data_IF_278480109993
#
_entry.id   IF_278480109993
#
_cell.length_a   1.000
_cell.length_b   1.000
_cell.length_c   1.000
_cell.angle_alpha   90.00
_cell.angle_beta   90.00
_cell.angle_gamma   90.00
#
_symmetry.space_group_name_H-M   'P 1'
#
loop_
_entity.id
_entity.type
_entity.pdbx_description
1 polymer ?
#
# COMPACT_ATOMS: atom_id res chain seq x y z
N UNK A 1 22.41 -48.78 -57.68
CA UNK A 1 23.29 -48.06 -57.15
C UNK A 1 21.89 -46.94 -56.46
N UNK A 2 21.41 -46.99 -57.25
CA UNK A 2 19.89 -45.35 -56.85
C UNK A 2 19.85 -45.78 -55.78
N UNK A 3 19.18 -47.01 -55.27
CA UNK A 3 18.22 -47.30 -54.37
C UNK A 3 18.40 -47.23 -53.40
N UNK A 4 20.35 -47.53 -53.20
CA UNK A 4 20.82 -47.20 -51.49
C UNK A 4 20.86 -45.95 -51.35
N UNK A 5 21.34 -44.65 -52.18
CA UNK A 5 20.86 -43.10 -52.43
C UNK A 5 19.59 -43.31 -51.11
N UNK A 6 18.37 -43.28 -52.15
CA UNK A 6 17.29 -43.01 -51.80
C UNK A 6 16.87 -43.51 -50.50
N UNK A 7 17.51 -45.02 -49.98
CA UNK A 7 17.11 -45.11 -48.93
C UNK A 7 18.48 -44.63 -47.95
N UNK A 8 19.23 -43.72 -47.95
CA UNK A 8 20.12 -42.85 -47.19
C UNK A 8 19.43 -41.74 -46.83
N UNK A 9 19.12 -41.33 -48.18
CA UNK A 9 18.23 -39.49 -48.03
C UNK A 9 17.29 -39.81 -47.12
N UNK A 10 16.02 -40.84 -47.50
CA UNK A 10 15.07 -41.12 -46.17
C UNK A 10 15.44 -40.95 -44.88
N UNK A 11 16.68 -41.73 -44.45
CA UNK A 11 17.06 -42.19 -43.18
C UNK A 11 17.37 -40.82 -42.56
N UNK A 12 17.98 -39.57 -43.65
CA UNK A 12 18.66 -38.77 -42.81
C UNK A 12 17.25 -37.46 -42.74
N UNK A 13 16.38 -37.91 -44.06
CA UNK A 13 15.49 -37.00 -43.44
C UNK A 13 14.36 -37.36 -42.59
N UNK A 14 13.94 -38.96 -41.92
CA UNK A 14 13.65 -39.10 -41.00
C UNK A 14 14.51 -38.78 -39.16
N UNK A 15 15.68 -38.80 -39.41
CA UNK A 15 16.59 -38.28 -38.14
C UNK A 15 16.93 -37.14 -38.30
N UNK A 16 16.47 -35.67 -39.27
CA UNK A 16 16.18 -34.56 -38.86
C UNK A 16 14.52 -34.34 -38.29
N UNK A 17 14.21 -35.01 -38.51
CA UNK A 17 12.37 -34.72 -37.84
C UNK A 17 12.50 -35.18 -36.75
N UNK A 18 12.68 -36.41 -36.07
CA UNK A 18 12.99 -36.62 -35.04
C UNK A 18 14.40 -35.96 -34.28
N UNK A 19 15.05 -35.15 -34.60
CA UNK A 19 16.30 -34.11 -34.50
C UNK A 19 15.46 -32.74 -33.90
N UNK A 20 14.57 -32.26 -34.10
CA UNK A 20 13.31 -31.36 -33.94
C UNK A 20 12.55 -31.63 -33.41
N UNK A 21 12.19 -32.37 -32.24
CA UNK A 21 11.20 -32.88 -31.10
C UNK A 21 12.43 -32.99 -29.96
N UNK A 22 13.47 -32.67 -29.93
CA UNK A 22 13.54 -32.21 -28.35
C UNK A 22 13.34 -31.12 -28.39
N UNK A 23 12.57 -30.66 -27.73
CA UNK A 23 12.14 -29.70 -26.86
C UNK A 23 13.13 -30.24 -25.86
N UNK A 24 14.16 -29.50 -25.69
CA UNK A 24 14.86 -28.90 -24.58
C UNK A 24 13.99 -28.55 -23.73
N UNK A 25 13.58 -29.57 -22.80
CA UNK A 25 12.88 -28.47 -22.08
C UNK A 25 13.55 -27.31 -21.16
N UNK A 26 12.82 -26.35 -22.18
CA UNK A 26 13.83 -24.98 -21.06
C UNK A 26 13.59 -24.92 -19.59
N UNK A 27 14.64 -24.48 -18.87
CA UNK A 27 14.31 -24.64 -17.69
C UNK A 27 13.62 -23.88 -17.53
N UNK A 28 12.09 -24.57 -16.89
CA UNK A 28 10.96 -24.01 -16.82
C UNK A 28 11.06 -22.32 -15.83
N UNK A 29 11.50 -21.30 -16.70
CA UNK A 29 11.99 -20.04 -16.30
C UNK A 29 11.09 -19.66 -15.35
N UNK A 30 11.39 -19.58 -13.99
CA UNK A 30 10.88 -19.85 -12.79
C UNK A 30 9.84 -18.53 -13.18
N UNK A 31 8.67 -19.10 -13.10
CA UNK A 31 7.65 -18.03 -13.03
C UNK A 31 7.73 -17.21 -11.94
N UNK A 32 7.53 -15.26 -12.52
CA UNK A 32 8.56 -14.92 -11.16
C UNK A 32 7.20 -13.43 -11.12
N UNK A 33 6.84 -13.85 -10.31
CA UNK A 33 5.41 -12.61 -9.81
C UNK A 33 6.58 -11.23 -9.22
N UNK A 34 6.50 -10.04 -9.59
CA UNK A 34 7.02 -8.74 -9.76
C UNK A 34 5.88 -7.68 -8.96
N UNK A 35 6.72 -7.59 -7.76
CA UNK A 35 5.64 -6.11 -6.84
C UNK A 35 6.98 -5.03 -6.61
N UNK A 36 5.92 -3.63 -7.34
CA UNK A 36 6.88 -2.85 -7.13
C UNK A 36 6.27 -2.18 -5.92
N UNK A 37 7.19 -1.57 -4.97
CA UNK A 37 6.43 -0.95 -3.56
C UNK A 37 7.10 0.37 -2.80
N UNK A 38 6.17 1.02 -2.48
CA UNK A 38 6.93 1.75 -1.50
C UNK A 38 6.59 1.56 0.35
N UNK A 39 6.38 0.75 0.17
CA UNK A 39 6.11 -0.26 1.31
C UNK A 39 6.74 -1.67 1.90
N UNK A 40 6.35 -2.35 1.02
CA UNK A 40 7.16 -3.61 0.90
C UNK A 40 8.55 -3.81 1.10
N UNK A 41 9.55 -4.53 1.43
CA UNK A 41 11.42 -4.65 1.15
C UNK A 41 11.11 -5.56 0.87
N UNK A 42 12.46 -6.47 -0.03
CA UNK A 42 12.72 -7.76 -0.36
C UNK A 42 12.35 -8.82 0.50
N UNK A 43 13.10 -8.84 1.88
CA UNK A 43 13.10 -9.26 3.06
C UNK A 43 11.40 -10.04 3.47
N UNK A 44 10.53 -9.18 2.78
CA UNK A 44 9.16 -9.48 3.30
C UNK A 44 8.29 -10.38 1.94
N UNK A 45 9.49 -10.76 1.09
CA UNK A 45 8.94 -11.76 0.22
C UNK A 45 8.54 -13.28 0.81
N UNK A 46 9.48 -13.29 2.03
CA UNK A 46 9.37 -14.47 2.69
C UNK A 46 7.90 -15.05 3.47
N UNK A 47 7.18 -14.11 3.63
CA UNK A 47 5.57 -14.15 4.06
C UNK A 47 4.95 -14.34 2.99
N UNK A 48 5.64 -14.52 1.51
CA UNK A 48 4.35 -15.32 0.85
C UNK A 48 5.10 -16.48 0.56
N UNK A 49 5.96 -17.44 1.30
CA UNK A 49 6.23 -18.10 0.97
C UNK A 49 5.63 -19.70 0.53
N UNK A 50 4.45 -19.59 1.12
CA UNK A 50 3.29 -20.59 1.33
C UNK A 50 2.51 -20.64 -0.24
N UNK A 51 2.63 -19.03 -1.08
CA UNK A 51 1.73 -18.92 -1.84
C UNK A 51 2.76 -19.28 -3.04
N UNK A 52 4.30 -18.81 -3.06
CA UNK A 52 5.27 -19.06 -3.65
C UNK A 52 5.55 -20.60 -4.34
N UNK A 53 5.51 -21.61 -3.03
CA UNK A 53 5.85 -23.48 -2.90
C UNK A 53 4.20 -23.38 -3.72
N UNK A 54 3.07 -23.49 -3.42
CA UNK A 54 2.02 -23.43 -3.85
C UNK A 54 1.73 -23.26 -5.34
N UNK A 55 1.82 -21.86 -6.00
CA UNK A 55 1.82 -21.63 -6.89
C UNK A 55 3.09 -21.91 -8.46
N UNK A 56 4.03 -22.85 -7.39
CA UNK A 56 5.38 -22.77 -7.78
C UNK A 56 6.21 -21.79 -8.59
N UNK A 57 5.73 -20.21 -7.96
CA UNK A 57 6.36 -19.32 -8.46
C UNK A 57 7.13 -18.18 -7.28
N UNK A 58 8.56 -17.32 -8.17
CA UNK A 58 8.96 -16.63 -7.26
C UNK A 58 8.81 -15.39 -7.29
N UNK A 59 8.59 -15.09 -5.76
CA UNK A 59 8.12 -13.51 -5.59
C UNK A 59 9.40 -12.66 -5.19
N UNK A 60 9.04 -11.60 -6.17
CA UNK A 60 10.18 -10.56 -6.73
C UNK A 60 9.52 -9.71 -5.55
N UNK A 61 10.35 -8.36 -4.82
CA UNK A 61 9.55 -7.28 -4.15
C UNK A 61 10.86 -6.21 -4.60
N UNK A 62 10.32 -5.30 -5.27
CA UNK A 62 11.05 -4.45 -5.75
C UNK A 62 10.76 -3.00 -4.84
N UNK A 63 11.52 -2.80 -3.99
CA UNK A 63 11.10 -1.38 -2.82
C UNK A 63 11.46 -0.22 -3.80
N UNK A 64 10.59 1.02 -3.85
CA UNK A 64 11.14 2.25 -4.69
C UNK A 64 9.04 3.19 -4.11
N UNK A 65 9.93 4.45 -4.47
CA UNK A 65 8.86 5.29 -3.88
C UNK A 65 8.19 5.54 -5.20
N UNK A 66 6.57 6.03 -4.70
CA UNK A 66 5.54 5.79 -5.45
C UNK A 66 5.87 6.44 -7.04
N UNK A 67 6.54 7.86 -6.98
CA UNK A 67 6.79 8.50 -8.58
C UNK A 67 7.91 8.03 -9.06
N UNK A 68 8.84 7.35 -7.93
CA UNK A 68 9.61 5.68 -8.76
C UNK A 68 9.03 5.24 -9.81
N UNK A 69 7.95 4.35 -9.07
CA UNK A 69 6.84 3.09 -9.55
C UNK A 69 6.71 4.03 -11.04
N UNK A 70 5.75 5.21 -11.33
CA UNK A 70 5.02 5.84 -11.87
C UNK A 70 6.11 6.13 -13.25
N UNK A 71 7.36 6.59 -12.69
CA UNK A 71 8.31 7.08 -13.88
C UNK A 71 8.63 5.45 -14.31
N UNK A 72 9.13 4.67 -13.66
CA UNK A 72 9.06 3.05 -14.53
C UNK A 72 8.23 2.59 -15.46
N UNK A 73 7.18 2.77 -14.84
CA UNK A 73 5.61 2.39 -15.12
C UNK A 73 5.42 2.67 -17.15
N UNK A 74 5.65 4.71 -16.79
CA UNK A 74 5.59 5.05 -18.56
C UNK A 74 6.77 5.56 -18.99
N UNK A 75 7.96 4.77 -18.87
CA UNK A 75 9.67 4.45 -19.44
C UNK A 75 9.07 3.21 -20.21
N UNK A 76 8.83 1.94 -19.08
CA UNK A 76 8.82 0.32 -20.03
C UNK A 76 7.67 0.62 -20.79
N UNK A 77 6.68 0.80 -20.48
CA UNK A 77 5.43 0.89 -21.04
C UNK A 77 4.69 -0.82 -21.24
N UNK A 78 4.74 -0.79 -22.03
CA UNK A 78 4.71 -2.44 -22.41
C UNK A 78 5.87 -3.58 -22.10
N UNK A 79 6.97 -2.68 -22.01
CA UNK A 79 7.85 -3.97 -21.91
C UNK A 79 8.08 -4.06 -19.91
N UNK A 80 6.96 -3.57 -19.23
CA UNK A 80 7.58 -3.73 -18.41
C UNK A 80 7.35 -4.86 -17.56
N UNK A 81 8.18 -5.46 -16.44
CA UNK A 81 8.33 -6.63 -15.72
C UNK A 81 7.27 -6.58 -14.40
N UNK A 82 6.73 -5.52 -14.07
CA UNK A 82 6.06 -5.03 -13.05
C UNK A 82 4.61 -6.01 -13.55
N UNK A 83 4.52 -6.69 -12.72
CA UNK A 83 3.05 -6.97 -12.14
C UNK A 83 2.08 -6.88 -11.63
N UNK A 84 2.51 -5.98 -9.90
CA UNK A 84 1.65 -5.32 -9.11
C UNK A 84 2.41 -4.22 -8.75
N UNK A 85 1.65 -3.54 -8.32
CA UNK A 85 1.62 -2.30 -7.45
C UNK A 85 1.36 -1.79 -6.18
N UNK A 86 2.17 -1.97 -5.26
CA UNK A 86 1.29 -1.75 -3.90
C UNK A 86 1.92 -0.43 -3.19
N UNK A 87 0.69 0.01 -2.94
CA UNK A 87 1.27 1.61 -2.17
C UNK A 87 0.77 1.94 -0.72
N UNK A 88 1.26 2.16 0.18
CA UNK A 88 1.06 2.24 1.73
C UNK A 88 -0.14 3.55 1.59
N UNK A 89 -0.17 4.49 0.74
CA UNK A 89 -1.37 5.84 0.75
C UNK A 89 -1.89 5.99 -0.17
N UNK A 90 -3.39 6.64 0.18
CA UNK A 90 -4.31 7.27 -0.61
C UNK A 90 -2.98 8.49 -1.15
N UNK A 91 -1.89 9.00 -1.04
CA UNK A 91 -1.20 10.00 -1.97
C UNK A 91 -0.28 9.15 -3.14
N UNK A 92 -0.10 7.75 -2.48
CA UNK A 92 0.92 6.76 -3.54
C UNK A 92 -0.05 6.49 -4.52
N UNK A 93 -1.77 5.88 -4.25
CA UNK A 93 -2.72 6.40 -5.04
C UNK A 93 -2.81 7.52 -6.07
N UNK A 94 -2.95 8.21 -5.78
CA UNK A 94 -2.86 9.85 -6.28
C UNK A 94 -1.60 9.80 -7.30
N UNK A 95 -0.59 9.78 -6.64
CA UNK A 95 1.01 9.87 -7.75
C UNK A 95 1.06 8.93 -8.89
N UNK A 96 -0.24 7.94 -8.70
CA UNK A 96 0.21 7.01 -9.91
C UNK A 96 -1.33 6.65 -10.77
N UNK A 97 -2.50 8.02 -10.29
CA UNK A 97 -3.84 7.73 -11.00
C UNK A 97 -3.74 8.22 -12.40
N UNK A 98 -2.66 8.60 -13.23
CA UNK A 98 -2.74 8.85 -14.90
C UNK A 98 -1.96 7.60 -14.88
N UNK A 99 -1.18 6.37 -14.24
CA UNK A 99 -1.91 5.11 -15.06
C UNK A 99 -3.23 4.39 -15.10
N UNK A 100 -3.13 3.87 -16.56
CA UNK A 100 -4.01 2.64 -16.52
C UNK A 100 -3.66 1.75 -15.77
N UNK A 101 -4.57 1.21 -15.02
CA UNK A 101 -4.37 -0.19 -13.96
C UNK A 101 -5.58 -1.61 -14.65
N UNK A 102 -5.17 -2.67 -14.74
CA UNK A 102 -5.72 -3.48 -15.46
C UNK A 102 -7.10 -4.11 -14.43
N UNK A 103 -8.31 -3.70 -15.31
CA UNK A 103 -9.91 -4.11 -14.15
C UNK A 103 -9.62 -5.80 -14.67
N UNK A 104 -9.44 -5.91 -12.91
CA UNK A 104 -9.50 -7.50 -12.60
C UNK A 104 -10.82 -8.22 -13.28
N UNK A 105 -11.66 -7.67 -13.02
CA UNK A 105 -13.11 -7.94 -13.10
C UNK A 105 -13.56 -9.07 -14.09
N UNK A 106 -12.59 -9.64 -14.92
CA UNK A 106 -12.99 -10.84 -15.95
C UNK A 106 -12.43 -11.90 -15.40
N UNK A 107 -12.11 -11.89 -14.15
CA UNK A 107 -11.38 -13.03 -13.81
C UNK A 107 -11.51 -13.52 -12.46
N UNK A 108 -12.61 -12.75 -11.48
CA UNK A 108 -13.10 -13.46 -10.17
C UNK A 108 -14.64 -13.02 -10.34
N UNK A 109 -15.01 -14.39 -9.65
CA UNK A 109 -16.41 -14.65 -8.98
C UNK A 109 -17.15 -13.19 -8.26
N UNK A 110 -18.21 -12.90 -8.28
CA UNK A 110 -18.46 -11.77 -7.45
C UNK A 110 -18.45 -12.59 -5.53
N UNK A 111 -17.76 -11.62 -5.04
CA UNK A 111 -17.42 -12.42 -3.97
C UNK A 111 -15.85 -12.81 -3.47
N UNK A 112 -15.32 -13.11 -4.51
CA UNK A 112 -14.00 -13.67 -4.60
C UNK A 112 -12.99 -13.12 -3.87
N UNK A 113 -12.80 -11.64 -4.03
CA UNK A 113 -12.50 -10.55 -3.13
C UNK A 113 -13.39 -9.68 -2.37
N UNK A 114 -14.28 -10.34 -1.54
CA UNK A 114 -15.06 -9.88 -0.28
C UNK A 114 -14.32 -8.86 0.29
N UNK A 115 -13.25 -9.07 1.25
CA UNK A 115 -12.42 -8.35 2.17
C UNK A 115 -11.71 -7.47 1.80
N UNK A 116 -11.51 -7.29 0.58
CA UNK A 116 -10.85 -5.90 -0.64
C UNK A 116 -11.70 -4.95 -0.95
N UNK A 117 -11.75 -4.19 -0.68
CA UNK A 117 -12.50 -2.82 -1.54
C UNK A 117 -12.17 -2.38 -2.51
N UNK A 118 -12.74 -2.49 -3.70
CA UNK A 118 -12.62 -1.84 -4.91
C UNK A 118 -12.63 -0.29 -4.50
N UNK A 119 -11.45 0.64 -5.33
CA UNK A 119 -12.21 2.35 -6.02
C UNK A 119 -11.77 2.18 -6.92
N UNK A 120 -11.03 3.67 -7.34
CA UNK A 120 -11.09 4.44 -8.61
C UNK A 120 -9.90 3.68 -9.42
N UNK A 121 -9.82 3.58 -10.06
CA UNK A 121 -8.95 3.25 -11.81
C UNK A 121 -8.20 1.89 -10.72
N UNK A 122 -9.21 0.68 -10.90
CA UNK A 122 -8.93 -0.54 -10.58
C UNK A 122 -7.89 -0.89 -8.85
N UNK A 123 -8.06 0.15 -8.12
CA UNK A 123 -6.81 -0.13 -7.07
C UNK A 123 -8.15 -1.07 -5.86
N UNK A 124 -6.86 -1.71 -5.17
CA UNK A 124 -8.15 -2.59 -3.53
C UNK A 124 -7.47 -2.31 -2.70
N UNK A 125 -7.96 -1.63 -2.19
CA UNK A 125 -7.49 -1.00 -0.61
C UNK A 125 -7.93 -2.94 -0.19
N UNK A 126 -6.16 -3.06 1.07
CA UNK A 126 -6.11 -3.93 1.27
C UNK A 126 -5.79 -3.77 3.19
N UNK A 127 -5.91 -2.43 3.72
CA UNK A 127 -5.68 -2.28 4.82
C UNK A 127 -5.54 -0.82 5.39
N UNK A 128 -6.30 -0.74 6.31
CA UNK A 128 -5.99 0.47 6.98
C UNK A 128 -4.62 1.04 7.52
N UNK A 129 -4.70 1.65 8.02
CA UNK A 129 -3.38 2.48 8.68
C UNK A 129 -3.89 3.85 9.80
N UNK A 130 -4.60 3.95 11.01
CA UNK A 130 -4.78 5.17 11.54
C UNK A 130 -3.76 5.41 11.93
N UNK A 131 -4.44 7.76 11.53
CA UNK A 131 -3.50 8.19 12.42
C UNK A 131 -3.85 8.50 13.93
N UNK A 132 -2.76 8.34 14.23
CA UNK A 132 -2.50 8.08 16.04
C UNK A 132 -1.41 9.27 16.37
N UNK A 133 -2.18 9.77 18.13
CA UNK A 133 -1.29 10.84 18.64
C UNK A 133 -0.25 10.04 19.60
N UNK A 134 0.73 9.99 19.53
CA UNK A 134 2.01 9.72 20.03
C UNK A 134 2.46 10.81 21.27
N UNK A 135 2.53 10.21 22.72
CA UNK A 135 2.73 10.85 23.75
C UNK A 135 3.33 10.45 24.81
N UNK A 136 4.30 11.42 25.54
CA UNK A 136 5.61 10.58 26.77
C UNK A 136 4.39 9.40 27.59
N UNK A 137 4.42 8.68 28.58
CA UNK A 137 3.95 8.18 29.43
C UNK A 137 3.63 8.23 30.61
N UNK A 138 4.67 9.62 30.73
CA UNK A 138 4.84 10.27 32.28
C UNK A 138 3.69 11.49 31.99
N UNK A 139 3.27 12.09 30.78
CA UNK A 139 2.24 13.27 30.48
C UNK A 139 1.08 13.35 31.01
N UNK A 140 0.71 14.27 31.88
CA UNK A 140 -0.50 14.54 33.00
C UNK A 140 -1.18 14.87 31.47
N UNK A 141 -1.46 15.79 30.53
CA UNK A 141 -2.09 15.96 29.94
C UNK A 141 -2.00 15.39 28.57
N UNK A 142 -3.73 15.02 28.04
CA UNK A 142 -3.23 13.79 26.86
C UNK A 142 -4.69 14.70 25.82
N UNK A 143 -3.97 14.71 24.47
CA UNK A 143 -5.37 14.93 23.69
C UNK A 143 -6.55 13.86 23.25
N UNK A 144 -7.75 13.79 23.58
CA UNK A 144 -8.38 13.58 23.40
C UNK A 144 -9.33 13.13 21.70
N UNK A 145 -8.49 14.49 20.98
CA UNK A 145 -9.10 14.59 19.94
C UNK A 145 -8.03 15.43 18.73
N UNK A 146 -8.46 15.16 18.00
CA UNK A 146 -6.97 15.74 16.50
C UNK A 146 -7.59 17.73 16.67
N UNK A 147 -8.34 17.55 16.94
CA UNK A 147 -9.02 19.47 17.15
C UNK A 147 -7.65 20.11 18.06
N UNK A 148 -7.46 19.35 19.30
CA UNK A 148 -6.35 19.87 20.03
C UNK A 148 -5.01 20.00 19.84
N UNK A 149 -4.48 19.35 18.45
CA UNK A 149 -3.20 19.43 18.15
C UNK A 149 -3.38 20.79 17.40
N UNK A 150 -4.73 21.90 17.49
CA UNK A 150 -4.54 23.17 16.40
C UNK A 150 -4.43 24.50 17.75
N UNK A 151 -4.65 23.78 18.56
CA UNK A 151 -5.06 24.97 19.98
C UNK A 151 -4.06 24.63 21.22
N UNK A 152 -4.32 23.51 21.59
CA UNK A 152 -4.04 23.27 23.02
C UNK A 152 -2.23 22.61 23.01
N UNK A 153 -1.61 22.14 21.90
CA UNK A 153 -0.65 21.31 22.09
C UNK A 153 0.43 21.32 21.10
N UNK A 154 1.66 21.84 20.99
CA UNK A 154 2.96 21.62 20.26
C UNK A 154 3.12 20.28 19.70
N UNK A 155 2.94 20.01 18.31
CA UNK A 155 3.30 18.55 17.88
C UNK A 155 3.99 18.70 16.48
N UNK A 156 4.33 17.37 15.98
CA UNK A 156 5.21 17.02 15.36
C UNK A 156 4.79 15.82 14.53
N UNK A 157 5.42 15.84 13.41
CA UNK A 157 5.40 14.47 12.53
C UNK A 157 6.76 14.38 11.75
N UNK A 158 6.82 12.86 11.80
CA UNK A 158 8.02 12.31 10.76
C UNK A 158 7.55 11.86 9.38
N UNK A 159 6.43 12.14 8.78
CA UNK A 159 5.63 12.28 7.75
C UNK A 159 5.41 12.95 7.23
N UNK A 160 5.61 14.07 6.31
CA UNK A 160 5.31 14.90 6.12
C UNK A 160 4.07 14.82 4.83
N UNK A 161 3.82 13.89 4.22
CA UNK A 161 3.27 13.03 3.43
C UNK A 161 1.71 12.48 4.01
N UNK A 162 2.67 11.92 5.06
CA UNK A 162 1.27 11.82 5.87
C UNK A 162 0.01 12.83 6.55
N UNK A 163 0.96 13.70 6.57
CA UNK A 163 0.30 15.25 7.32
C UNK A 163 -0.85 15.47 5.71
N UNK A 164 -0.65 15.22 4.49
CA UNK A 164 -1.10 15.80 3.89
C UNK A 164 -2.80 14.88 3.62
N UNK A 165 -2.31 13.89 3.95
CA UNK A 165 -4.10 13.01 3.74
C UNK A 165 -4.58 12.97 4.94
N UNK A 166 -4.17 13.59 6.41
CA UNK A 166 -4.47 13.75 7.86
C UNK A 166 -5.64 15.19 6.95
N UNK A 167 -4.14 16.44 6.66
CA UNK A 167 -5.06 17.68 6.35
C UNK A 167 -6.56 17.33 5.17
N UNK A 168 -6.47 16.50 4.10
CA UNK A 168 -7.66 16.10 3.38
C UNK A 168 -9.02 15.32 4.47
N UNK A 169 -8.71 14.78 5.37
CA UNK A 169 -9.42 14.32 6.33
C UNK A 169 -10.48 15.34 6.97
N UNK A 170 -9.55 16.46 7.72
CA UNK A 170 -9.94 17.77 8.36
C UNK A 170 -10.87 18.46 7.11
N UNK A 171 -10.30 18.78 6.23
CA UNK A 171 -11.02 19.62 4.94
C UNK A 171 -12.35 18.83 5.20
N UNK A 172 -12.39 17.46 4.45
CA UNK A 172 -13.73 16.90 4.53
C UNK A 172 -14.81 16.79 5.47
N UNK A 173 -13.98 16.82 6.92
CA UNK A 173 -15.25 16.71 8.15
C UNK A 173 -16.20 18.39 8.15
N UNK A 174 -15.05 19.60 7.81
CA UNK A 174 -16.08 20.31 7.54
C UNK A 174 -16.98 20.46 6.13
N UNK A 175 -16.71 20.02 5.20
CA UNK A 175 -17.73 20.30 4.62
C UNK A 175 -18.79 19.72 4.05
N UNK A 176 -18.45 18.46 5.27
CA UNK A 176 -20.12 17.72 4.85
C UNK A 176 -20.65 17.53 6.58
N UNK A 177 -19.72 17.64 7.61
CA UNK A 177 -20.61 17.92 8.82
C UNK A 177 -21.02 19.10 9.22
N UNK A 178 -20.51 20.16 9.15
CA UNK A 178 -20.65 21.49 9.91
C UNK A 178 -20.79 22.42 8.55
N UNK A 179 -21.57 22.51 7.65
CA UNK A 179 -22.34 22.68 7.09
C UNK A 179 -21.57 23.97 6.47
N UNK A 180 -20.59 23.49 5.81
CA UNK A 180 -19.42 24.34 5.18
C UNK A 180 -18.70 25.77 6.02
N UNK A 181 -18.13 25.37 6.80
CA UNK A 181 -17.93 26.83 7.73
C UNK A 181 -16.33 27.24 7.52
N UNK A 182 -16.29 27.65 6.61
CA UNK A 182 -14.82 28.08 5.61
C UNK A 182 -13.84 28.66 6.48
N UNK A 183 -14.16 29.75 7.13
CA UNK A 183 -13.56 30.21 8.49
C UNK A 183 -13.31 29.45 9.37
N UNK A 184 -13.76 28.65 9.96
CA UNK A 184 -13.62 27.35 10.99
C UNK A 184 -12.78 26.56 10.63
N UNK A 185 -12.46 26.22 9.16
CA UNK A 185 -11.59 25.21 8.94
C UNK A 185 -10.64 25.85 8.69
N UNK A 186 -10.07 27.43 8.05
CA UNK A 186 -9.28 28.11 8.35
C UNK A 186 -8.41 28.55 9.26
N UNK A 187 -9.13 28.27 10.34
CA UNK A 187 -8.64 29.00 11.29
C UNK A 187 -8.23 27.53 12.46
N UNK A 188 -8.76 26.12 11.81
CA UNK A 188 -8.12 24.56 12.84
C UNK A 188 -6.54 24.87 11.35
N UNK A 189 -6.79 24.54 9.99
CA UNK A 189 -5.63 24.58 9.44
C UNK A 189 -4.57 25.21 9.93
N UNK A 190 -5.01 26.89 10.10
CA UNK A 190 -3.66 27.90 10.36
C UNK A 190 -3.17 27.37 11.84
N UNK A 191 -3.83 26.70 12.90
CA UNK A 191 -3.57 26.51 14.00
C UNK A 191 -2.63 24.66 14.63
N UNK A 192 -2.96 24.33 12.83
CA UNK A 192 -2.06 23.10 12.63
C UNK A 192 -1.07 23.40 12.13
N UNK A 193 -0.76 24.39 11.52
CA UNK A 193 0.53 24.70 11.27
C UNK A 193 1.22 25.64 12.40
N UNK A 194 0.64 26.37 12.94
CA UNK A 194 1.61 27.11 13.86
C UNK A 194 1.94 26.52 14.49
N UNK A 195 0.97 25.58 15.52
CA UNK A 195 1.71 24.32 16.33
C UNK A 195 2.38 23.55 16.61
N UNK A 196 2.72 23.43 14.74
CA UNK A 196 3.60 22.33 13.94
C UNK A 196 5.03 22.70 14.43
N UNK A 197 5.84 22.14 14.84
CA UNK A 197 7.24 22.10 14.75
C UNK A 197 8.03 21.21 14.13
N UNK A 198 8.93 21.11 13.44
CA UNK A 198 10.19 20.63 12.30
C UNK A 198 10.64 19.26 13.56
N UNK A 199 10.11 18.17 12.37
CA UNK A 199 11.02 16.89 13.40
C UNK A 199 12.33 17.02 13.11
N UNK A 200 12.97 16.73 13.83
CA UNK A 200 14.56 16.29 14.20
C UNK A 200 15.01 15.10 14.47
N UNK A 201 15.43 14.49 13.75
CA UNK A 201 15.61 13.20 14.10
C UNK A 201 17.01 13.09 15.00
N UNK A 202 17.10 11.95 16.27
CA UNK A 202 18.20 11.54 16.42
C UNK A 202 18.43 12.69 17.75
N UNK A 203 17.33 13.98 18.21
CA UNK A 203 17.56 14.61 19.09
C UNK A 203 16.76 14.12 20.52
N UNK A 204 17.46 14.03 21.16
CA UNK A 204 16.47 13.85 22.53
C UNK A 204 15.53 15.39 22.83
N UNK A 205 15.59 16.12 22.32
CA UNK A 205 15.07 17.15 22.09
C UNK A 205 13.62 16.77 21.57
N UNK A 206 12.75 15.80 21.63
CA UNK A 206 11.52 15.63 21.95
C UNK A 206 12.01 15.75 23.48
N UNK A 207 11.26 17.24 23.60
CA UNK A 207 11.55 17.69 24.90
C UNK A 207 10.05 16.91 25.50
N UNK A 208 9.97 16.90 26.42
CA UNK A 208 8.91 16.36 27.34
C UNK A 208 7.25 16.55 27.51
N UNK A 209 7.08 17.19 26.09
CA UNK A 209 5.78 18.14 26.14
C UNK A 209 5.37 17.87 24.04
N UNK A 210 5.79 17.30 23.16
CA UNK A 210 5.78 17.41 22.00
C UNK A 210 4.93 15.67 21.93
N UNK A 211 3.46 16.25 20.77
CA UNK A 211 3.03 14.78 20.48
C UNK A 211 3.61 14.58 19.22
N UNK A 212 3.31 13.54 18.38
CA UNK A 212 3.38 12.96 17.65
C UNK A 212 2.37 12.56 16.82
N UNK A 213 2.29 13.47 15.50
CA UNK A 213 1.19 12.67 14.79
C UNK A 213 1.69 11.72 14.12
N UNK A 214 1.43 10.71 13.40
CA UNK A 214 2.14 9.25 13.09
C UNK A 214 0.86 8.31 12.75
N UNK A 215 1.12 7.66 11.68
CA UNK A 215 0.52 6.22 11.12
C UNK A 215 0.63 5.42 12.40
N UNK A 216 -0.28 4.45 12.62
CA UNK A 216 -0.10 3.12 13.76
C UNK A 216 1.23 2.33 13.03
N UNK A 217 1.33 2.17 11.43
CA UNK A 217 2.37 1.07 11.25
C UNK A 217 3.10 2.14 11.79
N UNK A 218 3.60 3.53 11.25
CA UNK A 218 5.02 3.44 11.63
C UNK A 218 5.54 3.75 13.18
N UNK A 219 4.25 3.77 14.20
CA UNK A 219 4.32 3.76 15.68
C UNK A 219 5.21 2.25 16.07
N UNK A 220 4.06 1.02 15.19
CA UNK A 220 4.63 -0.46 15.06
C UNK A 220 6.10 -0.22 15.30
N UNK A 221 6.33 -0.05 13.94
CA UNK A 221 7.94 -0.45 13.54
C UNK A 221 8.67 -0.16 14.15
N UNK A 222 8.44 1.21 14.64
CA UNK A 222 9.13 2.17 15.28
C UNK A 222 9.53 1.35 17.10
N UNK A 223 8.09 0.94 17.43
CA UNK A 223 8.35 0.81 18.59
C UNK A 223 9.60 0.27 19.74
N UNK A 224 10.49 -0.65 18.82
CA UNK A 224 11.42 -1.36 19.72
C UNK A 224 12.98 0.05 19.86
N UNK A 225 12.46 1.18 18.97
CA UNK A 225 13.37 2.35 19.52
C UNK A 225 13.37 2.85 20.80
N UNK A 226 14.68 2.84 21.32
CA UNK A 226 14.56 3.24 23.03
C UNK A 226 13.74 4.50 22.75
N UNK A 227 13.00 5.44 22.02
CA UNK A 227 12.55 6.63 22.03
C UNK A 227 11.12 6.84 22.41
N UNK A 228 11.01 5.80 21.70
CA UNK A 228 9.02 4.74 20.88
C UNK A 228 8.92 4.14 22.32
N UNK A 229 9.37 3.65 23.19
CA UNK A 229 9.25 2.91 24.40
C UNK A 229 8.91 3.29 25.17
N UNK A 230 9.41 4.78 25.62
CA UNK A 230 8.90 5.84 26.51
C UNK A 230 7.67 6.63 26.28
N UNK A 231 6.97 6.52 24.57
CA UNK A 231 5.80 6.85 24.12
C UNK A 231 4.68 5.51 24.18
N UNK A 232 3.42 6.30 24.90
CA UNK A 232 2.24 5.32 24.53
C UNK A 232 1.08 6.52 23.18
N UNK A 233 0.45 5.56 22.92
CA UNK A 233 -0.59 6.16 21.79
C UNK A 233 -2.02 6.18 21.98
N UNK A 234 -2.80 7.17 21.60
CA UNK A 234 -4.21 7.64 21.51
C UNK A 234 -4.88 7.32 20.82
N UNK A 235 -5.51 6.72 20.19
CA UNK A 235 -6.81 6.31 19.36
C UNK A 235 -7.84 7.70 19.59
N UNK A 236 -7.50 9.00 18.64
CA UNK A 236 -9.01 9.76 18.72
C UNK A 236 -10.13 9.39 18.56
N UNK A 237 -11.01 9.84 19.40
CA UNK A 237 -12.62 9.45 19.09
C UNK A 237 -13.00 9.62 17.98
N UNK A 238 -12.72 10.52 16.88
CA UNK A 238 -12.80 10.37 15.83
C UNK A 238 -11.93 9.87 14.97
N UNK A 239 -11.29 8.92 14.34
CA UNK A 239 -10.08 8.53 13.60
C UNK A 239 -10.44 8.67 12.36
N UNK A 240 -9.21 8.98 12.08
CA UNK A 240 -8.54 9.02 10.59
C UNK A 240 -7.54 8.40 10.46
N UNK A 241 -8.17 7.38 9.14
CA UNK A 241 -7.07 7.01 8.55
C UNK A 241 -6.46 7.10 6.75
N UNK A 242 -5.11 6.59 6.85
CA UNK A 242 -5.08 6.42 5.71
C UNK A 242 -5.18 4.44 5.21
N UNK A 243 -4.54 4.60 3.98
CA UNK A 243 -4.75 3.00 3.46
C UNK A 243 -3.96 2.32 2.74
N UNK A 244 -3.95 1.53 2.64
CA UNK A 244 -2.80 0.30 1.87
C UNK A 244 -3.54 -0.10 0.55
N UNK A 245 -2.79 -0.26 -0.25
CA UNK A 245 -3.80 -0.30 -1.67
C UNK A 245 -2.61 -1.31 -3.30
N UNK A 246 -3.11 -2.06 -3.45
CA UNK A 246 -3.15 -2.85 -4.45
C UNK A 246 -3.38 -2.38 -6.08
N UNK A 247 -2.52 -2.33 -6.62
CA UNK A 247 -3.10 -2.54 -8.11
C UNK A 247 -2.43 -3.39 -8.74
N UNK A 248 -2.95 -4.22 -10.27
CA UNK A 248 -2.58 -4.78 -11.27
C UNK A 248 -2.01 -4.22 -12.38
N UNK A 249 -1.08 -4.39 -13.07
CA UNK A 249 -0.48 -3.62 -14.13
C UNK A 249 -1.36 -3.88 -15.30
N UNK A 250 -1.47 -3.76 -16.29
CA UNK A 250 -2.43 -3.91 -17.58
C UNK A 250 -1.28 -5.18 -18.08
N UNK A 251 -0.18 -4.95 -18.28
CA UNK A 251 0.75 -5.72 -18.74
C UNK A 251 1.49 -6.41 -17.85
N UNK A 252 0.59 -6.87 -16.96
CA UNK A 252 1.36 -8.07 -15.72
C UNK A 252 1.56 -9.76 -16.95
N UNK A 253 2.76 -9.67 -16.80
CA UNK A 253 3.02 -11.23 -17.33
C UNK A 253 2.29 -11.90 -17.00
N UNK A 254 2.46 -12.04 -15.50
CA UNK A 254 1.77 -13.55 -15.25
C UNK A 254 0.77 -13.00 -14.44
N UNK A 255 -0.13 -12.44 -15.11
CA UNK A 255 -1.84 -12.44 -14.69
C UNK A 255 -2.23 -13.46 -13.58
N UNK A 256 -2.00 -14.71 -13.98
CA UNK A 256 -3.08 -15.74 -13.16
C UNK A 256 -2.29 -15.41 -11.72
N UNK A 257 -0.87 -15.18 -11.82
CA UNK A 257 -0.37 -15.04 -10.70
C UNK A 257 -0.62 -14.30 -9.62
N UNK A 258 -0.92 -13.32 -10.36
CA UNK A 258 -1.97 -11.40 -10.04
C UNK A 258 -2.55 -12.43 -8.97
N UNK A 259 -3.62 -12.81 -9.98
CA UNK A 259 -5.08 -13.55 -9.34
C UNK A 259 -4.41 -14.25 -8.23
N UNK A 260 -4.12 -15.09 -8.17
CA UNK A 260 -3.49 -16.13 -6.71
C UNK A 260 -2.86 -14.93 -5.54
N UNK A 261 -2.03 -13.98 -5.74
CA UNK A 261 -1.29 -13.33 -5.03
C UNK A 261 -3.15 -12.17 -4.18
N UNK A 262 -3.83 -11.59 -5.40
CA UNK A 262 -4.90 -11.22 -4.82
C UNK A 262 -5.87 -12.15 -3.77
N UNK A 263 -6.09 -12.90 -4.25
CA UNK A 263 -7.05 -14.38 -3.73
C UNK A 263 -6.30 -14.46 -2.06
N UNK A 264 -4.78 -14.46 -1.86
CA UNK A 264 -4.19 -14.60 -0.87
C UNK A 264 -4.11 -13.61 0.22
N UNK A 265 -4.22 -12.24 -0.47
CA UNK A 265 -4.27 -11.73 1.10
C UNK A 265 -5.72 -11.44 0.88
N UNK A 266 -6.79 -11.87 0.31
CA UNK A 266 -8.09 -11.50 0.44
C UNK A 266 -8.48 -12.70 1.68
N UNK A 267 -8.38 -13.95 1.49
CA UNK A 267 -8.41 -14.63 2.77
C UNK A 267 -7.29 -13.96 3.50
N UNK A 268 -6.15 -14.00 3.71
CA UNK A 268 -5.71 -13.20 4.79
C UNK A 268 -6.32 -11.76 5.33
N UNK A 269 -6.81 -10.77 4.65
CA UNK A 269 -7.31 -9.63 5.15
C UNK A 269 -7.60 -9.18 6.25
N UNK A 270 -8.47 -10.33 6.77
CA UNK A 270 -9.51 -10.28 8.13
C UNK A 270 -7.80 -10.87 9.65
N UNK A 271 -6.86 -11.02 8.66
CA UNK A 271 -5.82 -12.16 10.03
C UNK A 271 -5.01 -10.93 10.85
N UNK A 272 -5.33 -10.80 12.05
CA UNK A 272 -4.96 -10.01 12.76
C UNK A 272 -3.24 -10.10 13.10
N UNK A 273 -2.67 -11.21 12.80
CA UNK A 273 -0.91 -11.36 12.37
C UNK A 273 -0.78 -11.11 11.50
N UNK A 274 -1.46 -11.66 10.25
CA UNK A 274 -0.90 -11.14 8.83
C UNK A 274 -0.56 -10.02 8.91
N UNK A 275 -1.81 -8.81 9.18
CA UNK A 275 -1.75 -7.69 8.68
C UNK A 275 -0.82 -7.00 9.90
N UNK A 276 -0.98 -7.27 11.24
CA UNK A 276 0.30 -6.72 12.50
C UNK A 276 1.40 -6.82 11.70
N UNK A 277 2.19 -7.89 11.27
CA UNK A 277 3.32 -8.14 10.30
C UNK A 277 3.83 -6.35 9.56
N UNK A 278 2.52 -6.72 8.63
CA UNK A 278 2.66 -5.17 8.03
C UNK A 278 2.43 -3.85 8.74
N UNK A 279 2.37 -3.85 9.72
CA UNK A 279 1.14 -2.52 10.57
C UNK A 279 0.63 -1.86 10.24
N UNK A 280 -0.66 -3.05 9.48
CA UNK A 280 -1.42 -2.55 8.74
C UNK A 280 -3.40 -2.98 10.15
N UNK A 281 -3.91 -2.46 10.02
CA UNK A 281 -5.36 -3.10 10.21
C UNK A 281 -6.47 -3.38 9.10
N UNK A 282 -7.19 -4.30 9.87
CA UNK A 282 -8.25 -5.04 8.75
C UNK A 282 -9.06 -3.60 8.31
N UNK A 283 -9.79 -3.77 7.31
CA UNK A 283 -10.81 -2.67 6.29
C UNK A 283 -11.71 -2.94 7.94
N UNK A 284 -12.66 -3.62 8.49
CA UNK A 284 -13.78 -3.89 8.89
C UNK A 284 -13.62 -3.67 10.41
N UNK A 285 -12.53 -3.74 10.86
CA UNK A 285 -12.09 -3.92 12.00
C UNK A 285 -12.28 -2.66 13.12
N UNK A 286 -12.67 -1.55 12.81
CA UNK A 286 -12.91 -0.43 13.59
C UNK A 286 -14.48 -0.74 13.74
N UNK A 287 -14.45 -1.23 15.32
CA UNK A 287 -15.93 -1.02 15.72
C UNK A 287 -16.77 -0.13 15.42
N UNK A 288 -18.30 -0.50 14.57
CA UNK A 288 -19.26 0.06 14.43
C UNK A 288 -19.47 1.02 15.57
N UNK A 289 -19.64 2.08 15.39
CA UNK A 289 -19.96 3.47 16.67
C UNK A 289 -18.67 4.47 16.81
N UNK A 290 -17.47 3.71 16.48
CA UNK A 290 -16.37 4.96 17.05
C UNK A 290 -15.48 5.70 16.36
N UNK A 291 -15.76 5.39 15.04
CA UNK A 291 -14.68 6.44 13.73
C UNK A 291 -15.94 7.01 13.08
N UNK A 292 -16.01 7.99 12.57
CA UNK A 292 -16.32 8.01 11.14
C UNK A 292 -16.04 7.49 10.06
N UNK A 293 -16.28 6.77 9.25
CA UNK A 293 -16.14 6.17 8.01
C UNK A 293 -15.92 6.79 6.98
N UNK A 294 -15.04 7.97 6.63
CA UNK A 294 -14.53 8.46 5.32
C UNK A 294 -14.26 7.61 4.56
N UNK A 295 -15.06 7.65 3.43
CA UNK A 295 -14.88 7.24 1.73
C UNK A 295 -13.54 7.49 1.63
N UNK A 296 -12.75 6.67 1.28
CA UNK A 296 -11.07 6.23 0.67
C UNK A 296 -11.41 7.62 -0.74
N UNK A 297 -12.36 7.37 -1.62
CA UNK A 297 -12.93 7.81 -2.81
C UNK A 297 -12.68 9.86 -3.15
N UNK A 298 -13.56 9.84 -1.28
CA UNK A 298 -13.67 11.20 -1.21
C UNK A 298 -12.48 12.03 -0.33
N UNK A 299 -11.68 11.18 -0.18
CA UNK A 299 -10.62 12.23 0.05
C UNK A 299 -9.38 11.87 -0.84
N UNK A 300 -9.43 11.09 -1.88
CA UNK A 300 -8.58 11.45 -2.87
C UNK A 300 -9.50 12.85 -3.79
N UNK A 301 -10.97 13.01 -4.20
CA UNK A 301 -10.99 14.05 -4.63
C UNK A 301 -10.39 14.92 -4.16
N UNK A 302 -10.39 14.94 -3.02
CA UNK A 302 -9.69 16.15 -2.04
C UNK A 302 -8.29 16.88 -2.48
N UNK A 303 -7.49 15.19 -2.23
CA UNK A 303 -6.31 15.45 -2.64
C UNK A 303 -6.08 15.70 -3.73
N UNK A 304 -6.92 15.86 -4.80
CA UNK A 304 -7.31 16.03 -6.41
C UNK A 304 -7.11 17.95 -6.39
N UNK A 305 -7.97 17.95 -5.46
CA UNK A 305 -8.33 19.73 -5.76
C UNK A 305 -7.54 20.54 -5.20
N UNK A 306 -5.86 19.99 -4.71
CA UNK A 306 -4.55 20.66 -4.79
C UNK A 306 -4.26 21.00 -6.05
N UNK A 307 -4.19 22.16 -6.23
CA UNK A 307 -3.61 23.35 -7.47
C UNK A 307 -3.98 24.48 -6.89
#
# INVERSE_FOLDING_TARGET
>A
MDRIKDFLLLVVLVASLFACSIDEAQPLAHKKLVIASDFLYPKDAKFFAELSEKEKVAIEIIHMRADSIQYRLKKDGFNTNIDLVFVQSLLGIKTLENQAFQPVQNGFSDGELSELKRIRNNWFLVGKDPFVISYLKDSLDKPSTYRELSSDYLWTSPDLASVDVFKAHVRYQFQKKQGNNQKELKDWLRGLKDHRIAYQEGTDSTASTQLLLLKYSAYSKNKLLAQMKKRKVIFPKQLYCDYFAMAVVPQAKNYAMTKSFLLFWNENANSSKFLQHFGMNALDRIKKGKGFYISPEEILALLSKRN
#
